data_IF_171318669010
#
_entry.id   IF_171318669010
#
_cell.length_a   1.000
_cell.length_b   1.000
_cell.length_c   1.000
_cell.angle_alpha   90.00
_cell.angle_beta   90.00
_cell.angle_gamma   90.00
#
_symmetry.space_group_name_H-M   'P 1'
#
loop_
_entity.id
_entity.type
_entity.pdbx_description
1 polymer ?
#
# COMPACT_ATOMS: atom_id res chain seq x y z
N UNK A 1 38.14 -6.16 -20.85
CA UNK A 1 36.67 -5.63 -21.33
C UNK A 1 35.59 -5.55 -20.59
N UNK A 2 35.27 -4.99 -19.99
CA UNK A 2 34.11 -4.51 -18.71
C UNK A 2 33.19 -4.81 -19.01
N UNK A 3 32.51 -5.83 -18.61
CA UNK A 3 31.41 -6.44 -19.04
C UNK A 3 30.12 -5.57 -17.76
N UNK A 4 29.41 -4.59 -18.73
CA UNK A 4 28.29 -3.80 -18.16
C UNK A 4 27.15 -4.90 -17.72
N UNK A 5 27.02 -4.83 -16.76
CA UNK A 5 25.99 -5.84 -15.90
C UNK A 5 24.60 -5.12 -16.02
N UNK A 6 23.82 -4.65 -16.39
CA UNK A 6 22.75 -3.97 -16.67
C UNK A 6 21.65 -4.75 -15.40
N UNK A 7 22.37 -4.12 -14.18
CA UNK A 7 21.34 -4.76 -13.25
C UNK A 7 19.78 -3.35 -13.21
N UNK A 8 18.98 -4.14 -13.90
CA UNK A 8 17.57 -3.24 -13.44
C UNK A 8 17.22 -3.51 -12.20
N UNK A 9 17.74 -2.11 -11.17
CA UNK A 9 17.08 -2.02 -9.95
C UNK A 9 15.74 -2.34 -10.14
N UNK A 10 14.69 -3.48 -10.22
CA UNK A 10 13.19 -3.24 -9.54
C UNK A 10 13.41 -4.21 -8.17
N UNK A 11 12.82 -2.64 -7.57
CA UNK A 11 12.50 -2.69 -5.72
C UNK A 11 11.49 -3.78 -5.80
N UNK A 12 12.04 -4.78 -6.28
CA UNK A 12 11.27 -6.15 -5.47
C UNK A 12 11.20 -5.77 -3.68
N UNK A 13 9.97 -5.00 -3.26
CA UNK A 13 9.75 -4.78 -2.21
C UNK A 13 8.90 -6.39 -1.66
N UNK A 14 9.94 -7.15 -1.19
CA UNK A 14 10.08 -7.81 -0.75
C UNK A 14 8.97 -7.67 0.88
N UNK A 15 7.83 -8.06 0.34
CA UNK A 15 6.43 -8.32 1.29
C UNK A 15 6.98 -9.82 1.89
N UNK A 16 7.78 -9.66 3.01
CA UNK A 16 7.71 -10.70 4.13
C UNK A 16 6.97 -10.58 4.64
N UNK A 17 6.55 -12.14 4.86
CA UNK A 17 4.98 -12.44 5.46
C UNK A 17 4.64 -11.88 6.51
N UNK A 18 6.47 -11.65 7.45
CA UNK A 18 6.63 -11.29 9.06
C UNK A 18 5.83 -9.49 9.20
N UNK A 19 5.97 -8.68 8.01
CA UNK A 19 5.42 -7.35 7.98
C UNK A 19 4.34 -6.90 8.08
N UNK A 20 3.29 -7.84 8.03
CA UNK A 20 1.39 -7.06 7.86
C UNK A 20 1.47 -7.22 9.64
N UNK A 21 2.33 -7.01 10.38
CA UNK A 21 1.57 -7.25 11.75
C UNK A 21 1.45 -5.57 12.82
N UNK A 22 1.32 -4.70 11.46
CA UNK A 22 0.83 -2.93 11.26
C UNK A 22 0.15 -2.64 10.24
N UNK A 23 -1.40 -3.52 10.83
CA UNK A 23 -2.49 -2.58 10.01
C UNK A 23 -2.50 -1.46 9.87
N UNK A 24 -2.66 -1.05 10.64
CA UNK A 24 -2.24 0.57 11.21
C UNK A 24 -1.39 1.71 10.73
N UNK A 25 -0.30 0.91 10.83
CA UNK A 25 0.34 1.67 9.88
C UNK A 25 0.25 1.57 7.99
N UNK A 26 0.29 0.84 7.81
CA UNK A 26 -0.63 0.34 5.81
C UNK A 26 -1.80 1.22 6.13
N UNK A 27 -2.60 0.84 6.62
CA UNK A 27 -3.85 2.15 6.53
C UNK A 27 -3.31 3.72 6.48
N UNK A 28 -2.39 4.28 7.38
CA UNK A 28 -2.00 5.77 7.39
C UNK A 28 -1.11 5.73 6.16
N UNK A 29 -0.51 4.56 5.41
CA UNK A 29 0.19 4.85 4.49
C UNK A 29 -0.73 5.16 3.29
N UNK A 30 -2.20 4.07 3.48
CA UNK A 30 -2.82 4.12 2.03
C UNK A 30 -4.31 5.51 2.27
N UNK A 31 -4.14 5.43 3.25
CA UNK A 31 -5.39 7.23 3.61
C UNK A 31 -4.40 8.51 3.20
N UNK A 32 -3.17 8.55 3.74
CA UNK A 32 -1.92 9.67 3.48
C UNK A 32 -1.89 9.50 1.57
N UNK A 33 -1.68 8.85 0.75
CA UNK A 33 -1.66 8.76 -0.30
C UNK A 33 -3.26 8.95 -0.83
N UNK A 34 -3.82 8.64 -1.07
CA UNK A 34 -5.32 8.60 -1.41
C UNK A 34 -5.45 9.71 -1.20
N UNK A 35 -5.46 10.62 -0.04
CA UNK A 35 -5.47 12.10 0.08
C UNK A 35 -4.41 13.53 -1.05
N UNK A 36 -3.27 12.57 -1.17
CA UNK A 36 -2.16 13.03 -1.84
C UNK A 36 -2.67 13.32 -3.18
N UNK A 37 -3.12 11.65 -3.63
CA UNK A 37 -3.51 11.80 -4.95
C UNK A 37 -4.71 11.95 -5.44
N UNK A 38 -5.92 12.90 -4.51
CA UNK A 38 -7.11 14.10 -4.79
C UNK A 38 -6.74 15.09 -5.03
N UNK A 39 -5.41 15.52 -3.89
CA UNK A 39 -5.13 17.19 -4.21
C UNK A 39 -4.56 16.88 -5.16
N UNK A 40 -3.78 16.14 -6.11
CA UNK A 40 -2.88 16.39 -7.25
C UNK A 40 -3.82 16.14 -7.99
N UNK A 41 -5.12 15.69 -8.17
CA UNK A 41 -6.29 15.00 -9.09
C UNK A 41 -5.48 13.81 -10.01
N UNK A 42 -5.14 12.77 -9.47
CA UNK A 42 -4.63 12.07 -10.29
C UNK A 42 -4.99 10.22 -9.76
N UNK A 43 -5.00 9.85 -10.51
CA UNK A 43 -5.68 8.54 -10.36
C UNK A 43 -4.98 7.75 -9.27
N UNK A 44 -5.87 6.78 -7.91
CA UNK A 44 -4.89 5.72 -7.32
C UNK A 44 -5.53 4.28 -7.10
N UNK A 45 -5.30 3.53 -7.47
CA UNK A 45 -6.01 2.32 -7.36
C UNK A 45 -6.63 1.80 -6.12
N UNK A 46 -6.05 2.72 -4.70
CA UNK A 46 -6.41 1.92 -3.72
C UNK A 46 -7.53 3.01 -3.90
N UNK A 47 -8.20 4.02 -4.09
CA UNK A 47 -9.63 4.40 -4.17
C UNK A 47 -10.36 4.13 -4.75
N UNK A 48 -9.80 2.80 -5.33
CA UNK A 48 -11.25 2.06 -5.86
C UNK A 48 -11.97 1.37 -5.66
N UNK A 49 -13.61 1.03 -6.26
CA UNK A 49 -13.99 0.24 -5.25
C UNK A 49 -13.74 -1.34 -5.32
N UNK A 50 -13.24 -1.65 -6.36
CA UNK A 50 -12.45 -2.90 -6.29
C UNK A 50 -11.81 -2.99 -4.80
N UNK A 51 -11.06 -2.46 -4.46
CA UNK A 51 -9.73 -2.24 -3.08
C UNK A 51 -10.93 -2.53 -2.10
N UNK A 52 -12.20 -2.15 -1.92
CA UNK A 52 -13.07 -1.73 -0.35
C UNK A 52 -12.81 -3.04 0.42
N UNK A 53 -12.64 -4.01 0.26
CA UNK A 53 -12.85 -5.52 0.60
C UNK A 53 -11.63 -5.63 1.26
N UNK A 54 -10.61 -4.96 0.70
CA UNK A 54 -9.09 -5.39 1.01
C UNK A 54 -8.68 -4.15 2.31
N UNK A 55 -9.25 -2.64 2.08
CA UNK A 55 -9.46 -1.71 2.69
C UNK A 55 -9.74 -2.22 3.67
N UNK A 56 -10.93 -2.67 4.04
CA UNK A 56 -11.57 -2.97 5.44
C UNK A 56 -10.76 -4.24 6.00
N UNK A 57 -10.35 -5.01 5.47
CA UNK A 57 -9.53 -6.09 6.23
C UNK A 57 -8.59 -5.24 7.15
N UNK A 58 -7.87 -4.18 6.31
CA UNK A 58 -6.80 -3.23 7.33
C UNK A 58 -7.47 -2.59 8.21
N UNK A 59 -8.75 -1.86 7.88
CA UNK A 59 -9.18 -1.38 8.84
C UNK A 59 -9.55 -1.80 10.25
N UNK A 60 -10.28 -3.23 10.12
CA UNK A 60 -10.71 -3.74 11.07
C UNK A 60 -9.08 -4.48 11.76
N UNK A 61 -7.99 -4.94 10.68
CA UNK A 61 -6.43 -5.36 11.78
C UNK A 61 -6.07 -4.32 12.40
N UNK A 62 -6.48 -3.39 12.24
CA UNK A 62 -5.75 -1.90 12.75
C UNK A 62 -6.30 -1.87 14.44
N UNK A 63 -7.53 -2.88 14.93
CA UNK A 63 -7.85 -3.07 16.06
C UNK A 63 -8.07 -2.07 16.74
N UNK A 64 -8.57 -0.69 15.99
CA UNK A 64 -8.76 0.43 16.45
C UNK A 64 -9.86 0.47 17.66
N UNK A 65 -9.41 0.99 19.11
CA UNK A 65 -10.01 1.08 20.24
C UNK A 65 -11.39 1.31 20.36
N UNK A 66 -11.80 2.39 19.00
CA UNK A 66 -12.98 2.58 18.81
C UNK A 66 -14.21 1.56 18.23
N UNK A 67 -13.83 0.91 17.32
CA UNK A 67 -14.22 -0.67 16.69
C UNK A 67 -14.03 -1.76 17.02
N UNK A 68 -13.38 -2.04 18.08
CA UNK A 68 -13.17 -3.18 19.08
C UNK A 68 -13.06 -2.58 20.76
N UNK A 69 -13.86 -2.93 21.34
CA UNK A 69 -14.30 -2.71 23.03
C UNK A 69 -14.11 -3.81 23.64
N UNK A 70 -13.61 -5.11 22.69
CA UNK A 70 -13.18 -6.67 23.39
C UNK A 70 -11.46 -6.87 23.41
N UNK A 71 -11.35 -7.63 24.45
CA UNK A 71 -9.66 -8.18 24.38
C UNK A 71 -9.47 -8.76 23.33
N UNK A 72 -10.38 -8.72 22.11
CA UNK A 72 -10.06 -10.57 20.84
C UNK A 72 -9.26 -9.36 19.60
N UNK A 73 -8.31 -9.68 19.56
CA UNK A 73 -7.85 -8.58 18.61
C UNK A 73 -7.72 -9.46 16.89
N UNK A 74 -8.55 -9.02 16.14
CA UNK A 74 -8.85 -9.50 15.05
C UNK A 74 -7.39 -9.88 14.12
N UNK A 75 -6.54 -10.56 13.58
CA UNK A 75 -5.74 -10.31 12.81
C UNK A 75 -6.18 -10.94 11.33
N UNK A 76 -6.19 -10.12 10.10
CA UNK A 76 -6.25 -10.48 8.79
C UNK A 76 -5.15 -11.91 8.65
N UNK A 77 -6.14 -12.78 7.57
CA UNK A 77 -5.28 -13.31 6.54
C UNK A 77 -5.46 -13.13 5.26
N UNK A 78 -4.75 -12.83 4.38
CA UNK A 78 -4.57 -12.69 3.20
C UNK A 78 -4.63 -13.81 2.11
N UNK A 79 -5.36 -13.58 1.07
CA UNK A 79 -4.72 -14.94 0.29
C UNK A 79 -3.92 -14.62 -0.96
N UNK A 80 -3.80 -15.09 -1.79
CA UNK A 80 -3.08 -14.94 -3.12
C UNK A 80 -3.45 -14.02 -3.67
N UNK A 81 -4.82 -13.67 -4.15
CA UNK A 81 -5.15 -12.49 -4.69
C UNK A 81 -5.08 -11.22 -4.15
N UNK A 82 -5.56 -11.73 -2.88
CA UNK A 82 -5.34 -10.15 -1.92
C UNK A 82 -3.75 -9.27 -1.85
N UNK A 83 -3.16 -10.84 -1.43
CA UNK A 83 -1.25 -10.32 -1.46
C UNK A 83 -1.34 -9.87 -3.04
N UNK A 84 -1.70 -9.90 -4.27
CA UNK A 84 -1.42 -9.35 -5.20
C UNK A 84 -1.95 -7.95 -5.48
N UNK A 85 -2.95 -7.68 -4.64
CA UNK A 85 -3.46 -6.48 -4.68
C UNK A 85 -3.05 -5.29 -3.64
N UNK A 86 -2.72 -5.66 -2.65
CA UNK A 86 -1.68 -5.11 -1.32
C UNK A 86 -0.71 -5.01 -2.68
N UNK A 87 0.30 -5.45 -3.34
CA UNK A 87 1.00 -5.53 -3.98
C UNK A 87 1.07 -4.40 -5.33
N UNK A 88 -0.07 -4.59 -5.32
CA UNK A 88 -0.70 -3.35 -6.78
C UNK A 88 -0.63 -2.06 -6.60
N UNK A 89 -1.53 -1.81 -4.96
CA UNK A 89 -1.99 -0.97 -3.73
C UNK A 89 -0.42 -0.42 -3.85
N UNK A 90 0.29 -1.33 -3.21
CA UNK A 90 1.91 -0.40 -2.64
C UNK A 90 2.86 0.03 -3.81
N UNK A 91 2.56 -0.46 -4.76
CA UNK A 91 3.67 -0.36 -5.99
C UNK A 91 2.43 1.10 -6.68
N UNK A 92 1.54 1.18 -6.73
CA UNK A 92 0.66 2.41 -7.00
C UNK A 92 0.98 3.46 -6.00
N UNK A 93 1.35 3.40 -4.85
CA UNK A 93 1.26 4.56 -3.74
C UNK A 93 2.83 4.97 -4.34
N UNK A 94 3.85 4.41 -4.76
CA UNK A 94 4.75 4.82 -4.85
C UNK A 94 4.88 5.86 -6.07
N UNK A 95 3.89 5.47 -7.06
CA UNK A 95 3.95 6.61 -7.88
C UNK A 95 3.24 7.35 -7.87
N UNK A 96 2.29 7.26 -6.80
CA UNK A 96 1.76 8.64 -6.90
C UNK A 96 2.64 9.51 -6.02
N UNK A 97 3.19 9.54 -4.71
CA UNK A 97 4.77 9.95 -3.90
C UNK A 97 5.22 10.59 -4.97
N UNK A 98 5.57 9.62 -6.54
CA UNK A 98 6.81 10.08 -7.50
C UNK A 98 6.52 11.23 -7.85
N UNK A 99 5.43 11.43 -8.45
CA UNK A 99 4.42 12.77 -8.84
C UNK A 99 4.63 13.97 -7.54
N UNK A 100 3.82 13.81 -6.59
CA UNK A 100 4.33 14.54 -5.86
C UNK A 100 5.55 14.92 -5.63
N UNK A 101 6.32 14.57 -5.21
CA UNK A 101 7.78 14.95 -5.15
C UNK A 101 8.20 15.27 -6.40
N UNK A 102 7.63 15.43 -7.74
CA UNK A 102 8.37 15.65 -8.93
C UNK A 102 9.36 14.89 -9.52
N UNK A 103 9.57 13.17 -8.65
CA UNK A 103 10.26 12.56 -8.96
C UNK A 103 10.24 11.91 -10.14
N UNK A 104 11.26 11.78 -11.70
CA UNK A 104 10.91 11.25 -12.70
C UNK A 104 9.64 12.39 -13.62
N UNK A 105 9.36 13.62 -12.96
CA UNK A 105 8.38 14.36 -14.12
C UNK A 105 8.86 14.97 -15.00
N UNK A 106 8.76 14.80 -16.56
CA UNK A 106 9.18 15.61 -17.51
C UNK A 106 8.90 17.15 -17.26
N UNK A 107 10.00 18.03 -17.27
CA UNK A 107 9.92 19.49 -17.20
C UNK A 107 9.45 19.57 -18.26
#
# INVERSE_FOLDING_TARGET
MHKYNKKANVWTLNFDETTISDCSLFLDKWNVVGDIAKTLNCDFVGNQDSCTKLYSKFVYGANLPTMNNTDKKYIPSFDKEELRQIANVTNDMAGVLKLALEIDAPQ
#
